data_IF_722302852232
#
_entry.id   IF_722302852232
#
_cell.length_a   1.000
_cell.length_b   1.000
_cell.length_c   1.000
_cell.angle_alpha   90.00
_cell.angle_beta   90.00
_cell.angle_gamma   90.00
#
_symmetry.space_group_name_H-M   'P 1'
#
loop_
_entity.id
_entity.type
_entity.pdbx_description
1 polymer ?
#
# COMPACT_ATOMS: atom_id res chain seq x y z
N UNK A 1 -3.65 80.64 4.44
CA UNK A 1 -3.34 79.89 5.55
C UNK A 1 -4.13 78.94 5.15
N UNK A 2 -5.71 78.86 5.02
CA UNK A 2 -6.48 77.50 4.94
C UNK A 2 -6.56 76.29 3.93
N UNK A 3 -5.53 76.87 2.51
CA UNK A 3 -5.18 75.64 1.81
C UNK A 3 -4.59 74.68 2.17
N UNK A 4 -3.45 75.14 2.98
CA UNK A 4 -2.58 74.50 3.36
C UNK A 4 -2.78 73.40 4.02
N UNK A 5 -3.87 73.39 4.63
CA UNK A 5 -4.55 72.74 5.91
C UNK A 5 -5.45 71.89 5.19
N UNK A 6 -6.02 72.19 3.99
CA UNK A 6 -7.14 71.18 3.29
C UNK A 6 -6.39 70.06 2.90
N UNK A 7 -4.93 70.51 2.39
CA UNK A 7 -3.58 69.33 1.60
C UNK A 7 -3.30 68.43 2.66
N UNK A 8 -3.61 68.59 4.01
CA UNK A 8 -2.81 68.06 4.93
C UNK A 8 -3.86 67.08 5.38
N UNK A 9 -5.53 67.89 5.45
CA UNK A 9 -6.18 66.90 5.86
C UNK A 9 -6.75 65.71 4.65
N UNK A 10 -6.02 66.63 3.66
CA UNK A 10 -6.72 64.89 2.43
C UNK A 10 -5.37 64.20 2.57
N UNK A 11 -4.59 64.14 2.89
CA UNK A 11 -2.92 63.12 3.13
C UNK A 11 -3.28 62.52 4.13
N UNK A 12 -3.55 62.96 5.25
CA UNK A 12 -4.41 62.03 6.61
C UNK A 12 -5.04 61.19 6.39
N UNK A 13 -6.19 61.39 5.66
CA UNK A 13 -7.62 60.62 5.31
C UNK A 13 -6.94 59.51 4.20
N UNK A 14 -6.19 59.24 3.51
CA UNK A 14 -5.92 58.52 2.74
C UNK A 14 -5.19 57.46 3.00
N UNK A 15 -4.62 57.86 4.52
CA UNK A 15 -3.46 56.52 4.86
C UNK A 15 -4.37 56.05 6.25
N UNK A 16 -5.64 56.08 6.19
CA UNK A 16 -6.43 55.62 6.87
C UNK A 16 -6.92 54.26 5.82
N UNK A 17 -6.15 54.38 4.46
CA UNK A 17 -7.27 53.17 3.83
C UNK A 17 -6.43 52.18 3.24
N UNK A 18 -5.19 52.03 4.26
CA UNK A 18 -3.99 50.59 3.96
C UNK A 18 -5.34 49.90 4.58
N UNK A 19 -5.66 48.88 3.71
CA UNK A 19 -6.36 47.87 4.18
C UNK A 19 -5.52 46.98 3.82
N UNK A 20 -4.84 46.43 4.78
CA UNK A 20 -4.23 45.42 5.10
C UNK A 20 -5.05 44.11 4.60
N UNK A 21 -4.73 43.96 3.87
CA UNK A 21 -5.07 42.51 3.08
C UNK A 21 -4.86 41.06 3.90
N UNK A 22 -5.38 41.15 4.79
CA UNK A 22 -5.20 39.46 5.06
C UNK A 22 -4.80 38.43 4.39
N UNK A 23 -3.50 38.36 3.59
CA UNK A 23 -3.55 37.11 2.54
C UNK A 23 -3.69 35.73 3.52
N UNK A 24 -4.76 34.96 3.79
CA UNK A 24 -5.01 34.00 4.02
C UNK A 24 -3.73 33.06 3.83
N UNK A 25 -3.07 32.59 4.93
CA UNK A 25 -2.49 31.52 4.92
C UNK A 25 -2.65 30.29 4.23
N UNK A 26 -1.81 29.81 3.39
CA UNK A 26 -2.55 28.86 2.31
C UNK A 26 -1.72 27.46 3.37
N UNK A 27 -3.03 26.73 3.71
CA UNK A 27 -2.59 25.16 4.61
C UNK A 27 -2.32 24.52 3.49
N UNK A 28 -1.40 24.16 3.70
CA UNK A 28 -0.87 22.47 2.82
C UNK A 28 -0.59 21.60 3.72
N UNK A 29 -1.15 20.32 2.91
CA UNK A 29 -0.58 19.08 3.82
C UNK A 29 0.19 18.04 2.81
N UNK A 30 1.17 17.16 3.36
CA UNK A 30 1.41 16.06 2.59
C UNK A 30 0.72 14.67 2.97
N UNK A 31 0.91 13.71 2.37
CA UNK A 31 0.36 12.54 2.97
C UNK A 31 1.45 11.49 1.64
N UNK A 32 2.13 10.80 2.77
CA UNK A 32 2.64 9.52 1.90
C UNK A 32 2.27 8.34 1.53
N UNK A 33 1.43 8.34 -0.09
CA UNK A 33 0.60 7.28 -0.34
C UNK A 33 1.17 5.69 -0.06
N UNK A 34 2.11 5.87 -0.57
CA UNK A 34 3.62 4.44 -0.28
C UNK A 34 3.44 3.91 1.50
N UNK A 35 3.46 4.90 2.19
CA UNK A 35 3.17 4.35 3.75
C UNK A 35 1.82 4.32 4.10
N UNK A 36 0.61 4.74 3.68
CA UNK A 36 -0.51 4.33 3.98
C UNK A 36 -0.90 3.43 3.44
N UNK A 37 -0.55 2.75 1.95
CA UNK A 37 -0.44 1.87 1.19
C UNK A 37 -0.17 0.40 1.83
N UNK A 38 1.02 0.46 2.45
CA UNK A 38 1.55 -0.22 3.63
C UNK A 38 1.50 -0.35 4.69
N UNK A 39 0.36 0.29 5.49
CA UNK A 39 0.29 0.09 6.65
C UNK A 39 -1.40 -0.09 6.72
N UNK A 40 -1.91 0.11 6.05
CA UNK A 40 -3.47 -0.19 6.10
C UNK A 40 -3.88 -1.19 6.37
N UNK A 41 -4.88 -1.64 7.61
CA UNK A 41 -5.20 -2.42 7.61
C UNK A 41 -5.96 -3.07 6.85
N UNK A 42 -6.87 -2.57 5.80
CA UNK A 42 -7.88 -2.40 4.86
C UNK A 42 -6.56 -3.23 3.79
N UNK A 43 -5.81 -3.31 3.71
CA UNK A 43 -4.72 -3.86 2.79
C UNK A 43 -4.56 -5.49 3.12
N UNK A 44 -4.33 -5.50 4.42
CA UNK A 44 -4.51 -7.03 4.93
C UNK A 44 -5.63 -7.42 4.38
N UNK A 45 -6.60 -7.50 4.94
CA UNK A 45 -7.64 -7.20 5.25
C UNK A 45 -8.68 -8.23 3.96
N UNK A 46 -7.79 -7.07 1.99
CA UNK A 46 -8.07 -7.49 0.74
C UNK A 46 -7.13 -8.60 0.47
N UNK A 47 -5.91 -8.79 1.18
CA UNK A 47 -4.97 -9.75 0.79
C UNK A 47 -5.79 -11.42 0.60
N UNK A 48 -6.14 -11.48 2.51
CA UNK A 48 -6.55 -12.12 3.30
C UNK A 48 -8.04 -12.73 2.65
N UNK A 49 -8.92 -12.16 1.95
CA UNK A 49 -10.13 -11.85 1.38
C UNK A 49 -9.59 -12.77 -0.38
N UNK A 50 -8.81 -12.14 -1.33
CA UNK A 50 -7.91 -12.66 -2.22
C UNK A 50 -7.78 -13.97 -1.46
N UNK A 51 -6.67 -14.43 -0.77
CA UNK A 51 -6.55 -15.93 -0.50
C UNK A 51 -7.62 -16.69 -0.36
N UNK A 52 -8.31 -16.79 0.49
CA UNK A 52 -9.88 -17.31 0.66
C UNK A 52 -10.50 -17.86 -0.68
N UNK A 53 -10.79 -16.58 -1.04
CA UNK A 53 -11.49 -16.33 -2.71
C UNK A 53 -10.81 -17.73 -3.61
N UNK A 54 -9.50 -17.52 -4.00
CA UNK A 54 -8.60 -18.20 -4.50
C UNK A 54 -8.23 -19.64 -3.74
N UNK A 55 -7.91 -19.67 -2.69
CA UNK A 55 -7.61 -20.99 -2.27
C UNK A 55 -8.00 -22.04 -3.10
N UNK A 56 -9.14 -22.15 -2.97
CA UNK A 56 -9.98 -23.59 -3.88
C UNK A 56 -9.48 -24.51 -4.98
N UNK A 57 -9.15 -23.38 -5.82
CA UNK A 57 -8.78 -22.80 -7.10
C UNK A 57 -7.58 -23.38 -7.22
N UNK A 58 -6.72 -22.90 -6.17
CA UNK A 58 -5.40 -23.25 -5.97
C UNK A 58 -4.64 -24.92 -5.77
N UNK A 59 -5.73 -25.56 -4.66
CA UNK A 59 -5.74 -26.39 -4.39
C UNK A 59 -6.12 -27.64 -5.46
N UNK A 60 -7.46 -27.20 -6.50
CA UNK A 60 -7.27 -28.10 -7.30
C UNK A 60 -6.60 -28.22 -8.43
N UNK A 61 -5.56 -26.91 -8.69
CA UNK A 61 -4.62 -27.03 -9.84
C UNK A 61 -3.43 -28.22 -9.05
N UNK A 62 -3.15 -28.12 -7.72
CA UNK A 62 -2.44 -28.85 -7.31
C UNK A 62 -2.98 -30.58 -7.04
N UNK A 63 -3.57 -30.35 -6.96
CA UNK A 63 -3.92 -31.85 -7.22
C UNK A 63 -4.11 -32.07 -8.42
N UNK A 64 -4.51 -31.52 -9.44
CA UNK A 64 -4.47 -31.87 -11.00
C UNK A 64 -3.02 -32.40 -11.00
N UNK A 65 -2.07 -31.42 -10.93
CA UNK A 65 -0.66 -31.50 -10.98
C UNK A 65 -0.13 -33.03 -10.60
N UNK A 66 -1.03 -33.01 -9.14
CA UNK A 66 -0.17 -35.12 -8.70
C UNK A 66 -0.86 -35.70 -9.26
N UNK A 67 -2.18 -35.48 -9.74
CA UNK A 67 -2.66 -36.78 -10.58
C UNK A 67 -2.20 -36.86 -11.91
N UNK A 68 -1.68 -35.79 -12.77
CA UNK A 68 -0.99 -36.16 -13.91
C UNK A 68 0.23 -36.64 -13.63
N UNK A 69 1.11 -36.60 -12.74
CA UNK A 69 2.46 -37.46 -12.01
C UNK A 69 2.23 -38.73 -11.64
N UNK A 70 1.22 -38.78 -11.16
CA UNK A 70 0.75 -40.39 -10.54
C UNK A 70 0.34 -41.33 -11.61
N UNK A 71 -0.29 -40.91 -12.89
CA UNK A 71 -0.21 -41.00 -14.55
C UNK A 71 0.41 -41.05 -14.72
N UNK A 72 1.68 -40.39 -14.96
CA UNK A 72 3.23 -40.87 -15.28
C UNK A 72 3.84 -41.44 -15.12
N UNK A 73 4.00 -41.74 -13.90
CA UNK A 73 4.78 -42.69 -12.51
C UNK A 73 4.33 -43.89 -13.31
N UNK A 74 2.48 -44.23 -13.15
CA UNK A 74 2.16 -45.34 -13.48
C UNK A 74 2.34 -45.87 -14.96
N UNK A 75 2.18 -45.10 -16.59
CA UNK A 75 2.64 -45.26 -17.69
C UNK A 75 3.97 -46.00 -17.47
N UNK A 76 5.38 -44.87 -16.77
CA UNK A 76 6.35 -45.42 -16.72
C UNK A 76 6.75 -46.77 -16.24
N UNK A 77 6.22 -46.90 -15.38
CA UNK A 77 6.55 -48.18 -14.53
C UNK A 77 6.09 -49.64 -14.98
N UNK A 78 4.54 -49.11 -14.91
CA UNK A 78 3.90 -49.99 -16.00
C UNK A 78 3.47 -50.11 -17.35
N UNK A 79 4.13 -49.44 -18.20
CA UNK A 79 3.89 -49.83 -19.11
C UNK A 79 4.73 -50.27 -20.45
N UNK A 80 5.47 -51.35 -20.10
CA UNK A 80 6.19 -52.82 -20.49
C UNK A 80 5.47 -53.65 -20.68
N UNK A 81 4.47 -53.87 -19.36
CA UNK A 81 3.40 -54.80 -19.23
C UNK A 81 1.96 -54.62 -19.74
N UNK A 82 1.40 -53.24 -19.66
CA UNK A 82 0.10 -53.08 -20.98
C UNK A 82 0.28 -53.51 -21.58
N UNK A 83 -1.04 -53.25 -22.27
CA UNK A 83 -1.61 -53.82 -23.69
C UNK A 83 -0.93 -52.78 -24.32
N UNK A 84 -0.79 -52.00 -25.81
CA UNK A 84 -0.82 -51.26 -26.53
C UNK A 84 -2.33 -49.98 -26.41
N UNK A 85 -3.15 -50.66 -26.46
CA UNK A 85 -4.38 -50.20 -26.17
C UNK A 85 -4.22 -49.08 -25.08
N UNK A 86 -4.06 -49.72 -23.95
CA UNK A 86 -4.06 -49.19 -22.49
C UNK A 86 -2.68 -48.25 -22.66
N UNK A 87 -1.62 -47.95 -22.72
CA UNK A 87 -0.78 -47.11 -23.11
C UNK A 87 -1.03 -46.30 -23.69
N UNK A 88 -1.82 -46.61 -24.82
CA UNK A 88 -2.14 -45.47 -25.94
C UNK A 88 -3.49 -44.23 -25.01
N UNK A 89 -4.41 -44.93 -24.50
CA UNK A 89 -5.43 -44.70 -23.93
C UNK A 89 -5.08 -43.40 -22.75
N UNK A 90 -3.93 -44.49 -21.69
CA UNK A 90 -3.36 -43.60 -20.97
C UNK A 90 -2.88 -42.43 -21.09
N UNK A 91 -1.77 -42.40 -22.39
CA UNK A 91 -1.06 -41.52 -22.74
C UNK A 91 -1.95 -40.33 -23.55
N UNK A 92 -3.35 -40.69 -24.27
CA UNK A 92 -4.25 -39.55 -24.58
C UNK A 92 -4.51 -38.89 -23.20
N UNK A 93 -4.68 -39.97 -22.01
CA UNK A 93 -5.83 -38.75 -20.92
C UNK A 93 -4.52 -38.34 -20.16
N UNK A 94 -3.11 -38.48 -20.49
CA UNK A 94 -2.38 -37.38 -19.75
C UNK A 94 -2.33 -36.01 -20.20
N UNK A 95 -2.13 -36.57 -21.61
CA UNK A 95 -1.80 -35.35 -22.80
C UNK A 95 -3.14 -34.53 -22.62
N UNK A 96 -4.44 -34.88 -22.51
CA UNK A 96 -5.96 -34.14 -22.08
C UNK A 96 -6.06 -33.41 -20.57
N UNK A 97 -5.37 -33.93 -19.57
CA UNK A 97 -5.44 -33.63 -18.07
C UNK A 97 -4.27 -32.56 -17.99
N UNK A 98 -3.34 -33.12 -19.01
CA UNK A 98 -2.09 -31.86 -19.12
C UNK A 98 -2.49 -30.59 -19.62
N UNK A 99 -3.45 -30.25 -20.66
CA UNK A 99 -4.37 -29.43 -21.25
C UNK A 99 -5.30 -29.02 -20.69
N UNK A 100 -5.91 -29.03 -20.07
CA UNK A 100 -7.00 -28.86 -18.71
C UNK A 100 -6.43 -28.17 -17.83
N UNK A 101 -5.43 -28.58 -17.18
CA UNK A 101 -4.50 -28.07 -16.08
C UNK A 101 -4.08 -26.53 -16.73
N UNK A 102 -3.31 -26.80 -17.64
CA UNK A 102 -2.67 -25.43 -18.37
C UNK A 102 -3.90 -24.74 -18.17
N UNK A 103 -4.75 -25.07 -19.29
CA UNK A 103 -5.68 -24.26 -19.08
C UNK A 103 -6.33 -23.22 -17.56
N UNK A 104 -6.62 -24.19 -17.26
CA UNK A 104 -7.28 -23.38 -15.51
C UNK A 104 -6.02 -22.71 -14.69
N UNK A 105 -4.83 -23.19 -15.07
CA UNK A 105 -3.75 -22.17 -14.39
C UNK A 105 -3.72 -20.69 -14.73
N UNK A 106 -4.01 -20.54 -16.61
CA UNK A 106 -3.83 -19.59 -17.03
C UNK A 106 -5.11 -18.78 -17.09
N UNK A 107 -6.71 -19.63 -16.66
CA UNK A 107 -7.38 -18.79 -16.06
C UNK A 107 -7.57 -18.49 -14.65
N UNK A 108 -6.43 -19.24 -13.78
CA UNK A 108 -6.58 -18.37 -12.37
C UNK A 108 -5.37 -17.37 -12.29
N UNK A 109 -4.49 -17.23 -13.03
CA UNK A 109 -3.78 -15.93 -13.12
C UNK A 109 -4.20 -15.30 -13.50
N UNK A 110 -5.18 -15.31 -14.61
CA UNK A 110 -6.22 -13.99 -15.21
C UNK A 110 -6.71 -13.40 -14.25
N UNK A 111 -7.82 -14.38 -13.65
CA UNK A 111 -9.16 -14.19 -12.72
C UNK A 111 -8.25 -13.38 -11.49
N UNK A 112 -7.22 -14.11 -11.12
CA UNK A 112 -6.28 -13.43 -9.94
C UNK A 112 -5.79 -12.17 -9.97
N UNK A 113 -5.26 -11.98 -11.00
CA UNK A 113 -4.65 -10.45 -11.57
C UNK A 113 -5.88 -9.48 -11.51
N UNK A 114 -6.88 -9.96 -12.54
CA UNK A 114 -8.02 -8.75 -12.24
C UNK A 114 -8.74 -8.81 -10.73
N UNK A 115 -8.78 -9.88 -9.81
CA UNK A 115 -9.57 -9.20 -8.89
C UNK A 115 -8.66 -8.93 -7.95
N UNK A 116 -7.03 -8.89 -8.01
CA UNK A 116 -6.45 -8.27 -7.11
C UNK A 116 -6.60 -6.56 -7.56
N UNK A 117 -6.28 -6.31 -8.72
CA UNK A 117 -6.63 -4.70 -9.59
C UNK A 117 -7.90 -4.46 -8.71
N UNK A 118 -8.79 -4.75 -9.05
CA UNK A 118 -10.51 -4.26 -8.50
C UNK A 118 -9.83 -3.85 -6.89
N UNK A 119 -9.70 -5.27 -5.98
CA UNK A 119 -9.61 -4.99 -4.94
C UNK A 119 -8.01 -3.54 -4.11
N UNK A 120 -7.34 -3.86 -5.03
CA UNK A 120 -6.32 -2.18 -5.07
C UNK A 120 -7.01 -0.92 -5.44
N UNK A 121 -7.96 -1.28 -6.41
CA UNK A 121 -8.95 0.23 -6.91
C UNK A 121 -9.89 0.67 -6.11
N UNK A 122 -10.27 -0.22 -4.76
CA UNK A 122 -11.20 0.37 -3.84
C UNK A 122 -10.55 0.46 -2.89
N UNK A 123 -9.39 0.13 -2.56
CA UNK A 123 -8.65 0.43 -1.39
C UNK A 123 -7.92 1.83 -1.88
N UNK A 124 -7.49 1.82 -2.63
CA UNK A 124 -7.13 3.21 -3.47
C UNK A 124 -8.44 4.69 -3.32
N UNK A 125 -9.37 4.21 -3.71
CA UNK A 125 -10.59 5.06 -3.55
C UNK A 125 -11.18 5.75 -2.11
N UNK A 126 -11.26 4.53 -1.06
CA UNK A 126 -11.21 4.69 0.02
C UNK A 126 -10.01 5.38 0.87
N UNK A 127 -9.20 5.56 0.00
CA UNK A 127 -8.01 6.13 1.18
C UNK A 127 -7.91 7.63 0.65
N UNK A 128 -8.18 8.09 -0.76
CA UNK A 128 -8.81 9.24 -1.13
C UNK A 128 -9.67 9.82 -0.09
N UNK A 129 -10.93 9.48 -0.10
CA UNK A 129 -12.00 9.62 0.58
C UNK A 129 -11.84 9.82 2.34
N UNK A 130 -11.01 9.09 2.85
CA UNK A 130 -10.76 9.23 3.91
C UNK A 130 -9.55 10.73 4.29
N UNK A 131 -8.66 10.78 3.20
CA UNK A 131 -7.50 11.62 3.13
C UNK A 131 -8.67 13.21 2.96
N UNK A 132 -9.65 13.25 1.70
CA UNK A 132 -10.34 14.54 1.36
C UNK A 132 -11.23 14.46 3.03
N UNK A 133 -11.89 13.76 3.72
CA UNK A 133 -12.35 14.00 4.98
C UNK A 133 -11.73 14.76 5.93
N UNK A 134 -10.36 14.01 6.01
CA UNK A 134 -9.71 14.89 7.05
C UNK A 134 -9.19 15.98 6.38
N UNK A 135 -8.65 16.39 5.39
CA UNK A 135 -8.64 17.35 4.48
C UNK A 135 -9.56 18.50 5.07
N UNK A 136 -10.78 17.95 4.72
CA UNK A 136 -12.14 19.31 5.02
C UNK A 136 -12.09 19.49 6.27
N UNK A 137 -12.17 18.58 7.37
CA UNK A 137 -12.41 18.64 8.64
C UNK A 137 -11.48 19.96 9.31
N UNK A 138 -9.84 19.32 8.90
CA UNK A 138 -8.62 20.01 9.19
C UNK A 138 -8.62 21.66 8.57
N UNK A 139 -9.69 21.83 7.41
CA UNK A 139 -9.05 23.08 6.77
C UNK A 139 -7.93 23.02 6.18
N UNK A 140 -7.45 22.02 5.45
CA UNK A 140 -6.89 22.28 4.66
C UNK A 140 -7.25 22.52 3.29
N UNK A 141 -6.41 23.41 2.43
CA UNK A 141 -6.57 24.15 0.99
C UNK A 141 -5.78 23.06 -0.22
N UNK A 142 -5.11 22.92 -0.02
CA UNK A 142 -3.85 21.27 -0.84
C UNK A 142 -3.79 20.43 0.59
N UNK A 143 -3.64 19.69 -0.77
CA UNK A 143 -3.39 17.95 -0.24
C UNK A 143 -2.14 17.42 -1.30
N UNK A 144 -0.97 17.45 -1.25
CA UNK A 144 0.22 16.85 -1.94
C UNK A 144 0.57 15.49 -1.43
N UNK A 145 0.73 14.69 -2.32
CA UNK A 145 1.25 12.93 -1.96
C UNK A 145 2.25 12.44 -3.16
N UNK A 146 1.74 11.86 -4.09
CA UNK A 146 2.59 11.56 -5.32
C UNK A 146 3.59 12.39 -5.94
N UNK A 147 5.17 11.63 -5.92
CA UNK A 147 6.32 12.78 -6.69
C UNK A 147 6.63 14.15 -5.84
N UNK A 148 6.46 13.62 -4.70
CA UNK A 148 7.19 14.96 -3.67
C UNK A 148 8.64 14.34 -2.62
N UNK A 149 9.65 15.25 -3.56
CA UNK A 149 10.85 14.28 -2.79
C UNK A 149 10.80 14.34 -1.46
N UNK A 150 10.25 15.73 -0.81
CA UNK A 150 10.78 16.17 0.60
C UNK A 150 9.87 17.21 1.21
N UNK A 151 9.29 16.73 2.19
CA UNK A 151 7.96 17.50 2.92
C UNK A 151 8.77 17.70 4.45
N UNK A 152 8.52 18.44 5.24
CA UNK A 152 8.59 19.05 6.67
C UNK A 152 7.55 17.97 7.30
N UNK A 153 7.84 17.87 8.50
CA UNK A 153 7.13 17.15 9.17
C UNK A 153 5.60 18.07 9.34
N UNK A 154 6.11 19.10 9.75
CA UNK A 154 4.89 20.14 9.57
C UNK A 154 4.09 20.33 9.10
N UNK A 155 3.92 19.46 7.47
CA UNK A 155 2.79 19.17 6.74
C UNK A 155 2.78 18.31 6.71
N UNK A 156 3.39 16.86 7.48
CA UNK A 156 2.53 15.34 6.80
C UNK A 156 1.67 15.07 7.93
N UNK A 157 0.62 14.90 6.86
CA UNK A 157 -0.63 14.04 7.95
C UNK A 157 -0.93 13.02 7.44
N UNK A 158 0.18 11.95 7.37
CA UNK A 158 0.04 10.52 6.85
C UNK A 158 -0.31 9.88 8.16
N UNK A 159 0.32 10.16 9.66
CA UNK A 159 -0.05 9.81 10.27
C UNK A 159 -1.32 9.58 11.15
N UNK A 160 -2.52 10.85 10.61
CA UNK A 160 -3.55 11.25 10.91
C UNK A 160 -4.74 10.91 10.08
N UNK A 161 -4.19 10.42 8.47
CA UNK A 161 -4.62 9.89 7.59
C UNK A 161 -4.34 8.28 8.35
N UNK A 162 -3.75 7.38 8.65
CA UNK A 162 -3.37 6.20 8.77
C UNK A 162 -4.17 5.86 10.38
N UNK A 163 -4.24 7.16 10.99
CA UNK A 163 -4.82 6.96 12.48
C UNK A 163 -6.16 6.93 12.46
N UNK A 164 -7.22 7.40 10.92
CA UNK A 164 -8.61 7.41 10.77
C UNK A 164 -8.94 6.40 10.16
N UNK A 165 -7.92 5.89 8.78
CA UNK A 165 -7.69 4.40 8.37
C UNK A 165 -8.33 3.30 9.85
N UNK A 166 -8.32 3.37 11.12
CA UNK A 166 -8.17 2.77 12.12
C UNK A 166 -6.88 1.74 12.54
N UNK A 167 -5.83 2.56 11.92
CA UNK A 167 -4.24 2.18 12.95
C UNK A 167 -4.23 2.68 13.86
N UNK A 168 -4.83 2.43 15.14
CA UNK A 168 -4.02 2.56 16.29
C UNK A 168 -2.86 1.92 16.26
N UNK A 169 -1.67 3.54 16.24
CA UNK A 169 -0.32 3.20 16.60
C UNK A 169 -0.19 2.13 17.96
N UNK A 170 0.48 0.67 17.12
CA UNK A 170 0.67 -0.21 18.15
C UNK A 170 1.89 0.44 18.37
N UNK A 171 2.32 0.98 20.36
CA UNK A 171 3.49 1.37 20.55
C UNK A 171 4.59 1.05 20.18
N UNK A 172 5.29 0.71 19.07
CA UNK A 172 6.46 -0.12 19.48
C UNK A 172 7.23 1.41 19.62
N UNK A 173 7.54 1.58 20.48
CA UNK A 173 8.84 3.03 21.12
C UNK A 173 9.97 1.62 20.47
N UNK A 174 9.96 2.03 19.61
CA UNK A 174 11.74 2.38 19.30
C UNK A 174 12.54 1.97 20.57
N UNK A 175 13.18 0.71 21.16
CA UNK A 175 14.01 0.55 22.19
C UNK A 175 15.23 2.06 22.11
N UNK A 176 14.88 2.70 22.81
CA UNK A 176 15.70 3.91 22.97
C UNK A 176 17.20 3.05 23.41
N UNK A 177 18.05 3.34 22.46
CA UNK A 177 19.07 2.54 22.22
C UNK A 177 20.14 3.33 23.57
N UNK A 178 20.34 3.08 24.69
CA UNK A 178 20.42 3.84 26.35
C UNK A 178 22.37 3.81 25.22
N UNK A 179 22.93 5.00 25.27
CA UNK A 179 24.45 4.92 25.10
C UNK A 179 25.21 4.12 25.76
N UNK A 180 25.82 3.24 25.24
CA UNK A 180 26.29 2.22 26.07
C UNK A 180 27.41 3.04 27.01
N UNK A 181 27.99 2.83 28.43
CA UNK A 181 28.74 3.96 29.01
C UNK A 181 30.19 3.11 28.25
N UNK A 182 30.77 3.70 27.94
CA UNK A 182 31.89 3.80 28.06
C UNK A 182 32.55 3.38 28.70
N UNK A 183 33.36 1.48 28.70
CA UNK A 183 33.89 0.96 30.15
C UNK A 183 35.67 1.51 29.68
N UNK A 184 36.10 2.26 30.81
CA UNK A 184 37.12 2.43 31.09
C UNK A 184 38.11 1.29 31.02
N UNK A 185 38.80 0.81 30.18
CA UNK A 185 40.12 -0.22 30.28
C UNK A 185 40.78 -0.14 31.28
N UNK A 186 40.75 -1.85 32.17
CA UNK A 186 41.67 -1.54 33.67
C UNK A 186 42.92 -1.35 33.17
N UNK A 187 43.21 -0.58 34.90
CA UNK A 187 44.66 -0.15 34.58
C UNK A 187 45.65 -1.51 35.06
N UNK A 188 46.44 -1.35 34.20
CA UNK A 188 47.45 -2.75 34.76
C UNK A 188 48.03 -2.12 35.71
N UNK A 189 48.64 -2.87 36.69
CA UNK A 189 49.51 -2.58 37.99
C UNK A 189 51.34 -2.62 37.67
N UNK A 190 51.65 -1.65 37.57
CA UNK A 190 53.28 -1.50 37.83
C UNK A 190 53.86 -2.24 38.80
N UNK A 191 54.68 -3.44 38.14
CA UNK A 191 56.34 -3.67 38.68
C UNK A 191 57.58 -2.90 37.92
#
# INVERSE_FOLDING_TARGET
LSKRYIYLGIILLCSLFATTGTAKELKIGFVNAVKVMEQAPQVSAANSRLEREFEPRQREIANGQRDIKALEDKLNKDGAIMSEAQSRDMSRDIINKKRDLKRQQDEFREDYNIRRSEELDKLQKQIIEVIQAVAKEQSYDLILSDGVVWANDGIDMTDQVLKRLGIARSGTAAPTAKPARSATPPREPAE
#
